data_IF_424529251422
#
_entry.id   IF_424529251422
#
_cell.length_a   1.000
_cell.length_b   1.000
_cell.length_c   1.000
_cell.angle_alpha   90.00
_cell.angle_beta   90.00
_cell.angle_gamma   90.00
#
_symmetry.space_group_name_H-M   'P 1'
#
loop_
_entity.id
_entity.type
_entity.pdbx_description
1 polymer ?
#
# COMPACT_ATOMS: atom_id res chain seq x y z
N UNK A 1 -13.08 1.42 2.18
CA UNK A 1 -12.86 0.34 0.64
C UNK A 1 -12.17 -0.80 1.05
N UNK A 2 -10.68 -0.75 1.53
CA UNK A 2 -10.12 -2.43 1.47
C UNK A 2 -11.02 -3.06 2.37
N UNK A 3 -11.75 -3.11 3.56
CA UNK A 3 -12.49 -3.85 4.24
C UNK A 3 -13.28 -4.40 3.42
N UNK A 4 -14.26 -3.48 2.24
CA UNK A 4 -15.08 -3.76 1.55
C UNK A 4 -14.73 -4.94 0.24
N UNK A 5 -13.50 -4.77 -0.18
CA UNK A 5 -12.55 -5.92 -1.16
C UNK A 5 -12.11 -6.86 -0.22
N UNK A 6 -11.98 -6.73 0.74
CA UNK A 6 -11.78 -7.91 1.82
C UNK A 6 -13.17 -9.17 1.98
N UNK A 7 -13.65 -8.60 2.28
CA UNK A 7 -15.15 -8.95 2.41
C UNK A 7 -15.74 -9.45 1.03
N UNK A 8 -15.73 -9.01 -0.12
CA UNK A 8 -16.46 -9.15 -1.39
C UNK A 8 -14.99 -10.65 -1.79
N UNK A 9 -13.92 -10.35 -1.54
CA UNK A 9 -12.82 -11.20 -1.63
C UNK A 9 -13.41 -12.74 -1.14
N UNK A 10 -13.96 -12.76 0.15
CA UNK A 10 -14.11 -13.87 0.67
C UNK A 10 -15.41 -14.55 0.55
N UNK A 11 -16.02 -13.72 -0.29
CA UNK A 11 -17.80 -14.17 -0.53
C UNK A 11 -17.68 -14.59 -2.32
N UNK A 12 -16.12 -13.75 -2.71
CA UNK A 12 -16.32 -14.52 -4.02
C UNK A 12 -15.50 -16.06 -3.89
N UNK A 13 -15.21 -16.30 -2.70
CA UNK A 13 -14.40 -17.28 -2.43
C UNK A 13 -15.41 -18.43 -2.52
N UNK A 14 -16.47 -17.91 -1.98
CA UNK A 14 -17.30 -19.29 -2.27
C UNK A 14 -18.42 -19.14 -3.39
N UNK A 15 -18.12 -18.28 -4.29
CA UNK A 15 -18.86 -18.82 -5.64
C UNK A 15 -18.24 -19.97 -6.60
N UNK A 16 -18.58 -20.82 -7.37
CA UNK A 16 -18.13 -21.77 -8.31
C UNK A 16 -16.37 -21.23 -8.76
N UNK A 17 -16.55 -19.75 -9.33
CA UNK A 17 -15.29 -19.57 -9.50
C UNK A 17 -14.61 -19.34 -8.76
N UNK A 18 -14.48 -18.65 -7.62
CA UNK A 18 -13.44 -18.24 -6.66
C UNK A 18 -13.27 -19.74 -6.20
N UNK A 19 -13.71 -20.95 -5.53
CA UNK A 19 -13.31 -21.79 -5.47
C UNK A 19 -12.86 -22.79 -6.09
N UNK A 20 -12.77 -22.90 -7.50
CA UNK A 20 -11.94 -23.23 -8.32
C UNK A 20 -10.86 -22.53 -8.60
N UNK A 21 -10.25 -21.46 -8.29
CA UNK A 21 -9.73 -19.98 -8.22
C UNK A 21 -8.39 -21.01 -8.21
N UNK A 22 -7.48 -21.52 -8.77
CA UNK A 22 -5.92 -22.50 -8.52
C UNK A 22 -4.81 -21.11 -8.55
N UNK A 23 -5.36 -19.25 -8.67
CA UNK A 23 -4.66 -18.62 -8.17
C UNK A 23 -5.02 -18.24 -6.48
N UNK A 24 -5.96 -18.02 -6.45
CA UNK A 24 -6.50 -18.23 -4.81
C UNK A 24 -6.00 -18.92 -3.95
N UNK A 25 -6.24 -20.53 -4.23
CA UNK A 25 -5.36 -21.48 -3.81
C UNK A 25 -4.25 -21.42 -3.69
N UNK A 26 -3.18 -21.03 -4.91
CA UNK A 26 -1.91 -20.35 -4.18
C UNK A 26 -1.51 -19.70 -3.31
N UNK A 27 -2.42 -18.95 -2.65
CA UNK A 27 -1.99 -17.98 -2.11
C UNK A 27 -1.75 -18.94 -0.53
N UNK A 28 -2.80 -20.07 -0.24
CA UNK A 28 -3.03 -20.21 1.30
C UNK A 28 -3.32 -19.46 2.57
N UNK A 29 -2.59 -19.30 3.52
CA UNK A 29 -2.85 -18.61 4.54
C UNK A 29 -2.35 -16.95 4.38
N UNK A 30 -2.06 -16.94 3.48
CA UNK A 30 -1.53 -15.46 3.75
C UNK A 30 -2.82 -14.54 3.14
N UNK A 31 -3.46 -14.70 2.76
CA UNK A 31 -4.46 -13.90 3.02
C UNK A 31 -5.36 -13.64 3.59
N UNK A 32 -5.09 -14.55 5.06
CA UNK A 32 -5.82 -15.02 6.38
C UNK A 32 -5.21 -13.84 7.17
N UNK A 33 -3.94 -14.38 7.11
CA UNK A 33 -2.58 -13.44 7.88
C UNK A 33 -2.60 -12.04 7.42
N UNK A 34 -2.93 -11.57 6.35
CA UNK A 34 -2.85 -10.21 6.23
C UNK A 34 -4.23 -9.55 7.05
N UNK A 35 -5.68 -10.22 7.08
CA UNK A 35 -6.90 -9.87 7.70
C UNK A 35 -6.46 -9.67 9.04
N UNK A 36 -5.63 -10.94 9.92
CA UNK A 36 -5.42 -11.02 11.30
C UNK A 36 -4.11 -9.82 11.87
N UNK A 37 -3.69 -9.59 11.09
CA UNK A 37 -2.58 -8.41 11.37
C UNK A 37 -3.41 -7.51 11.07
N UNK A 38 -4.14 -7.06 10.10
CA UNK A 38 -4.81 -5.78 9.89
C UNK A 38 -5.33 -5.75 11.17
N UNK A 39 -6.33 -6.47 12.00
CA UNK A 39 -7.10 -6.30 12.97
C UNK A 39 -6.47 -6.15 14.12
N UNK A 40 -4.77 -6.73 14.33
CA UNK A 40 -3.90 -6.41 15.10
C UNK A 40 -3.57 -5.20 15.44
N UNK A 41 -2.81 -4.47 14.27
CA UNK A 41 -2.65 -3.63 13.62
C UNK A 41 -3.63 -2.61 14.36
N UNK A 42 -4.35 -2.23 14.13
CA UNK A 42 -5.63 -1.25 14.72
C UNK A 42 -6.03 -1.70 16.04
N UNK A 43 -6.20 -2.64 16.76
CA UNK A 43 -5.91 -3.23 18.40
C UNK A 43 -4.62 -2.28 18.83
N UNK A 44 -3.33 -2.43 18.15
CA UNK A 44 -2.01 -2.13 18.74
C UNK A 44 -2.12 -0.13 18.49
N UNK A 45 -2.60 0.05 17.31
CA UNK A 45 -2.67 1.59 17.26
C UNK A 45 -3.51 2.49 18.17
N UNK A 46 -4.66 1.88 18.53
CA UNK A 46 -5.82 2.18 19.42
C UNK A 46 -5.10 2.02 20.94
N UNK A 47 -4.09 0.98 21.56
CA UNK A 47 -3.50 0.74 22.60
C UNK A 47 -2.73 2.21 23.14
N UNK A 48 -2.02 2.93 21.51
CA UNK A 48 -0.72 3.75 21.84
C UNK A 48 0.37 2.84 21.59
N UNK A 49 0.66 1.99 21.48
CA UNK A 49 1.68 0.93 20.96
C UNK A 49 2.48 1.16 19.84
N UNK A 50 3.23 2.80 19.55
CA UNK A 50 3.53 2.42 17.85
C UNK A 50 4.65 2.31 17.42
N UNK A 51 5.67 1.97 17.84
CA UNK A 51 6.69 0.82 17.39
C UNK A 51 6.28 -0.61 17.42
N UNK A 52 5.74 -1.14 18.49
CA UNK A 52 4.62 -2.28 17.79
C UNK A 52 3.89 -2.36 16.41
N UNK A 53 2.37 -0.98 16.17
CA UNK A 53 2.26 -0.76 15.12
C UNK A 53 3.06 -1.11 14.30
N UNK A 54 4.34 0.17 13.86
CA UNK A 54 5.62 -0.25 12.59
C UNK A 54 5.84 -1.42 12.78
N UNK A 55 6.10 -2.62 13.61
CA UNK A 55 6.69 -3.96 13.67
C UNK A 55 5.21 -4.90 12.67
N UNK A 56 3.99 -4.44 13.21
CA UNK A 56 3.10 -5.33 12.80
C UNK A 56 2.85 -4.44 11.12
N UNK A 57 2.95 -3.53 11.02
CA UNK A 57 2.12 -3.13 9.38
C UNK A 57 3.83 -3.02 8.60
N UNK A 58 5.14 -3.97 9.34
CA UNK A 58 6.32 -4.20 8.47
C UNK A 58 5.74 -5.70 7.87
N UNK A 59 5.59 -6.05 9.07
CA UNK A 59 4.72 -7.67 8.99
C UNK A 59 4.11 -7.92 7.61
N UNK A 60 2.99 -7.33 7.77
CA UNK A 60 1.57 -7.09 6.89
C UNK A 60 2.20 -6.62 5.24
N UNK A 61 3.63 -5.73 5.24
CA UNK A 61 3.46 -5.18 3.88
C UNK A 61 4.56 -6.43 3.62
N UNK A 62 4.84 -7.20 4.34
CA UNK A 62 5.58 -8.57 3.88
C UNK A 62 4.63 -9.53 3.50
N UNK A 63 3.75 -9.67 4.19
CA UNK A 63 2.44 -10.64 4.15
C UNK A 63 1.85 -10.18 2.49
N UNK A 64 1.66 -9.13 2.47
CA UNK A 64 1.05 -8.59 1.07
C UNK A 64 1.97 -8.62 -0.51
N UNK A 65 3.46 -7.99 0.37
CA UNK A 65 4.03 -8.53 -0.86
C UNK A 65 4.35 -10.10 -1.33
N UNK A 66 4.80 -10.69 -0.36
CA UNK A 66 4.52 -12.22 -0.80
C UNK A 66 3.37 -12.53 -1.69
N UNK A 67 1.56 -12.48 -0.86
CA UNK A 67 0.60 -12.63 -1.78
C UNK A 67 0.95 -11.98 -3.18
N UNK A 68 1.39 -10.96 -3.64
CA UNK A 68 1.17 -10.44 -4.94
C UNK A 68 2.51 -10.82 -5.68
N UNK A 69 3.41 -11.58 -5.21
CA UNK A 69 4.18 -11.96 -5.66
C UNK A 69 3.81 -13.54 -6.70
N UNK A 70 3.04 -13.84 -5.61
CA UNK A 70 2.51 -15.44 -6.05
C UNK A 70 1.63 -15.17 -7.15
N UNK A 71 0.35 -14.18 -7.09
CA UNK A 71 -0.29 -13.37 -8.04
C UNK A 71 0.93 -13.24 -9.40
N UNK A 72 1.53 -12.72 -9.19
CA UNK A 72 2.32 -12.37 -10.70
C UNK A 72 2.87 -13.36 -10.90
N UNK A 73 2.92 -15.10 -10.52
CA UNK A 73 3.16 -16.13 -11.54
C UNK A 73 2.24 -16.92 -12.35
N UNK A 74 0.75 -16.17 -12.45
CA UNK A 74 0.03 -16.50 -13.28
C UNK A 74 -1.45 -15.84 -13.58
N UNK A 75 -1.11 -15.57 -15.26
CA UNK A 75 -2.26 -14.57 -15.59
C UNK A 75 -3.96 -14.71 -14.74
N UNK A 76 -4.65 -13.63 -14.90
CA UNK A 76 -6.22 -13.78 -14.37
C UNK A 76 -6.75 -14.71 -15.45
N UNK A 77 -7.67 -15.54 -15.13
CA UNK A 77 -8.42 -16.65 -15.84
C UNK A 77 -9.55 -15.56 -16.13
N UNK A 78 -10.07 -14.51 -15.67
CA UNK A 78 -10.75 -12.93 -15.98
C UNK A 78 -11.33 -11.95 -15.16
N UNK A 79 -12.18 -11.34 -15.47
CA UNK A 79 -11.60 -9.88 -14.98
C UNK A 79 -12.29 -9.96 -13.43
N UNK A 80 -13.56 -10.92 -13.09
CA UNK A 80 -13.51 -11.25 -11.85
C UNK A 80 -12.57 -11.19 -10.59
N UNK A 81 -11.85 -12.72 -11.32
CA UNK A 81 -10.66 -13.23 -10.39
C UNK A 81 -9.49 -12.25 -10.20
N UNK A 82 -9.36 -11.03 -11.43
CA UNK A 82 -8.77 -10.13 -11.46
C UNK A 82 -8.50 -8.85 -10.87
N UNK A 83 -9.86 -8.59 -10.47
CA UNK A 83 -10.23 -7.38 -9.18
C UNK A 83 -10.19 -8.11 -8.36
N UNK A 84 -11.00 -9.16 -8.07
CA UNK A 84 -11.08 -9.98 -6.40
C UNK A 84 -9.45 -10.42 -5.84
N UNK A 85 -8.32 -10.34 -6.98
CA UNK A 85 -6.90 -10.93 -6.28
C UNK A 85 -6.43 -9.40 -6.22
N UNK A 86 -6.00 -8.85 -7.77
CA UNK A 86 -5.16 -8.30 -8.02
C UNK A 86 -5.71 -6.64 -7.81
N UNK A 87 -6.59 -6.72 -7.77
CA UNK A 87 -7.01 -5.43 -7.09
C UNK A 87 -6.91 -4.82 -5.67
N UNK A 88 -7.51 -6.10 -5.30
CA UNK A 88 -7.91 -6.43 -3.81
C UNK A 88 -6.74 -5.79 -2.92
N UNK A 89 -5.52 -7.44 -3.22
CA UNK A 89 -4.28 -7.03 -2.89
C UNK A 89 -3.56 -6.28 -3.18
N UNK A 90 -3.60 -5.51 -4.45
CA UNK A 90 -2.70 -4.35 -4.76
C UNK A 90 -2.98 -3.23 -4.09
N UNK A 91 -4.32 -2.67 -4.15
CA UNK A 91 -4.64 -1.50 -3.30
C UNK A 91 -4.41 -1.62 -1.71
N UNK A 92 -4.49 -2.81 -1.18
CA UNK A 92 -4.13 -3.41 0.07
C UNK A 92 -2.64 -3.13 0.37
N UNK A 93 -1.72 -3.65 -0.62
CA UNK A 93 -0.06 -3.48 -0.32
C UNK A 93 0.01 -1.86 -0.64
N UNK A 94 -0.57 -1.40 -1.68
CA UNK A 94 -0.19 0.13 -1.82
C UNK A 94 -0.25 0.82 -0.71
N UNK A 95 -1.94 0.60 -0.41
CA UNK A 95 -1.97 1.35 1.07
C UNK A 95 -1.15 1.64 1.87
N UNK A 96 -0.82 -0.17 2.68
CA UNK A 96 0.47 -0.03 3.56
C UNK A 96 1.60 0.25 3.13
N UNK A 97 1.89 0.48 2.27
CA UNK A 97 3.69 0.71 2.06
C UNK A 97 3.76 2.69 2.15
N UNK A 98 2.23 2.79 2.43
CA UNK A 98 2.16 4.57 2.40
C UNK A 98 1.97 4.51 3.91
N UNK A 99 1.15 3.74 4.66
CA UNK A 99 0.59 4.02 6.23
C UNK A 99 1.88 3.21 7.01
N UNK A 100 3.06 2.61 6.55
CA UNK A 100 4.41 2.16 7.32
C UNK A 100 5.08 3.14 7.19
N UNK A 101 5.15 4.23 6.49
CA UNK A 101 5.53 5.07 6.48
C UNK A 101 5.25 6.62 7.49
N UNK A 102 3.70 6.39 7.38
CA UNK A 102 3.28 6.99 8.60
C UNK A 102 3.57 6.47 9.78
N UNK A 103 3.47 5.44 9.67
CA UNK A 103 3.44 4.50 11.34
C UNK A 103 4.69 4.92 11.95
N UNK A 104 6.05 4.99 11.16
CA UNK A 104 7.40 4.99 11.64
C UNK A 104 7.40 6.38 11.74
N UNK A 105 6.94 7.70 11.04
CA UNK A 105 7.10 9.17 11.19
C UNK A 105 6.47 9.03 12.96
N UNK A 106 5.03 8.68 12.55
CA UNK A 106 3.98 8.68 13.87
C UNK A 106 5.22 8.37 15.15
N UNK A 107 5.47 7.04 15.42
CA UNK A 107 6.45 6.47 16.63
C UNK A 107 7.59 7.66 16.72
N UNK A 108 8.12 7.92 16.07
CA UNK A 108 9.56 8.89 16.18
C UNK A 108 9.34 10.11 17.03
N UNK A 109 7.96 10.70 15.99
CA UNK A 109 7.63 12.28 16.73
C UNK A 109 6.57 11.92 18.11
N UNK A 110 6.15 10.70 18.56
CA UNK A 110 5.89 10.59 19.69
C UNK A 110 6.86 10.18 21.13
N UNK A 111 8.31 10.06 20.36
CA UNK A 111 9.30 9.74 21.15
C UNK A 111 10.28 11.08 21.24
N UNK A 112 9.91 11.99 20.83
CA UNK A 112 10.21 13.57 20.61
C UNK A 112 10.57 13.62 20.03
N UNK A 113 11.46 12.89 18.97
CA UNK A 113 12.33 13.25 18.05
C UNK A 113 11.82 14.76 17.12
N UNK A 114 12.33 15.53 17.51
CA UNK A 114 12.29 16.90 16.30
C UNK A 114 13.63 17.14 16.29
N UNK A 115 13.57 17.31 14.81
CA UNK A 115 15.05 17.93 14.00
C UNK A 115 14.97 19.21 13.57
N UNK A 116 13.95 19.93 14.32
CA UNK A 116 13.87 21.27 13.99
C UNK A 116 13.41 21.60 12.22
N UNK A 117 12.25 22.72 12.47
CA UNK A 117 11.65 22.56 10.87
C UNK A 117 12.47 22.32 10.07
N UNK A 118 13.91 22.64 9.50
CA UNK A 118 14.36 21.97 8.03
C UNK A 118 14.72 20.35 8.08
N UNK A 119 14.90 20.14 9.28
CA UNK A 119 15.41 18.58 9.30
C UNK A 119 14.00 17.80 9.06
N UNK A 120 12.97 17.95 9.58
CA UNK A 120 11.71 17.47 9.67
C UNK A 120 11.23 17.56 7.98
N UNK A 121 11.47 18.75 7.78
CA UNK A 121 11.04 19.06 6.64
C UNK A 121 11.92 18.12 5.46
N UNK A 122 13.27 17.59 5.48
CA UNK A 122 14.17 16.74 4.51
C UNK A 122 13.51 15.64 5.44
N UNK A 123 13.25 15.25 6.34
CA UNK A 123 12.71 13.74 6.73
C UNK A 123 11.35 13.21 5.82
N UNK A 124 10.34 14.11 5.84
CA UNK A 124 9.19 14.37 5.42
C UNK A 124 9.78 14.07 3.91
N UNK A 125 10.38 14.79 2.95
CA UNK A 125 10.82 14.39 1.53
C UNK A 125 11.72 13.24 1.41
N UNK A 126 12.36 12.71 2.63
CA UNK A 126 12.93 11.35 2.28
C UNK A 126 12.13 10.15 2.52
N UNK A 127 11.20 10.20 3.17
CA UNK A 127 10.04 9.55 3.30
C UNK A 127 9.45 9.54 1.92
N UNK A 128 8.63 10.67 1.18
CA UNK A 128 8.15 10.56 0.08
C UNK A 128 9.12 9.92 -1.12
N UNK A 129 9.76 9.90 -1.26
CA UNK A 129 11.31 9.74 -1.94
C UNK A 129 11.13 8.20 -2.11
N UNK A 130 11.28 7.51 -0.86
CA UNK A 130 10.64 6.09 -0.41
C UNK A 130 9.87 5.55 -0.84
N UNK A 131 8.30 6.07 -0.89
CA UNK A 131 7.28 5.61 -1.26
C UNK A 131 6.90 6.15 -2.42
N UNK A 132 7.96 6.53 -3.19
CA UNK A 132 7.41 6.74 -4.55
C UNK A 132 8.72 5.40 -5.37
N UNK A 133 9.99 5.44 -4.81
CA UNK A 133 10.69 4.51 -5.20
C UNK A 133 10.18 3.14 -4.85
N UNK A 134 9.36 2.36 -3.86
CA UNK A 134 8.43 1.42 -3.58
C UNK A 134 7.53 1.25 -4.94
N UNK A 135 6.99 2.54 -4.93
CA UNK A 135 5.95 2.39 -6.33
C UNK A 135 6.47 2.13 -7.61
N UNK A 136 6.82 2.48 -7.52
CA UNK A 136 8.13 2.80 -8.97
C UNK A 136 8.30 1.01 -9.40
N UNK A 137 8.87 0.48 -7.98
CA UNK A 137 9.69 -1.34 -7.44
C UNK A 137 8.22 -1.96 -8.29
N UNK A 138 7.28 -1.64 -7.27
CA UNK A 138 5.86 -2.34 -7.52
C UNK A 138 5.24 -2.43 -8.99
N UNK A 139 5.21 -1.46 -9.40
CA UNK A 139 5.29 -0.91 -10.95
C UNK A 139 6.09 -1.78 -11.98
N UNK A 140 7.17 -2.06 -11.69
CA UNK A 140 7.82 -3.28 -12.54
C UNK A 140 8.09 -4.18 -12.26
N UNK A 141 7.72 -4.88 -10.97
CA UNK A 141 7.89 -6.35 -10.69
C UNK A 141 6.50 -6.70 -10.57
N UNK A 142 5.38 -5.91 -10.70
CA UNK A 142 3.93 -6.77 -10.41
C UNK A 142 3.51 -6.76 -12.14
N UNK A 143 2.63 -7.79 -11.88
CA UNK A 143 1.79 -7.50 -13.50
C UNK A 143 0.89 -6.49 -13.79
N UNK A 144 0.27 -6.22 -12.13
CA UNK A 144 -1.41 -5.47 -12.53
C UNK A 144 -1.16 -4.62 -11.57
N UNK A 145 -0.12 -3.10 -11.89
CA UNK A 145 0.36 -2.39 -10.38
C UNK A 145 -0.50 -1.65 -10.50
N UNK A 146 -2.12 -1.58 -11.28
CA UNK A 146 -2.85 -0.36 -10.49
C UNK A 146 -3.74 -0.35 -9.73
N UNK A 147 -4.17 -0.81 -8.95
CA UNK A 147 -4.47 -1.13 -7.35
C UNK A 147 -3.85 -0.69 -6.85
N UNK A 148 -2.08 -1.04 -6.40
CA UNK A 148 -1.12 -0.59 -5.86
C UNK A 148 -0.88 0.87 -6.25
N UNK A 149 -0.80 1.20 -7.20
CA UNK A 149 -0.45 2.56 -7.31
C UNK A 149 -2.02 3.72 -7.49
N UNK A 150 -3.08 3.48 -7.65
CA UNK A 150 -4.36 3.96 -7.22
C UNK A 150 -4.23 4.19 -5.73
N UNK A 151 -3.16 2.96 -4.80
CA UNK A 151 -4.20 3.51 -3.05
C UNK A 151 -2.94 4.22 -2.95
N UNK A 152 -1.44 3.98 -3.83
CA UNK A 152 -0.30 5.26 -2.94
C UNK A 152 -1.00 6.35 -3.56
N UNK A 153 -1.02 6.69 -4.87
CA UNK A 153 -1.42 7.87 -5.18
C UNK A 153 -2.79 8.70 -4.02
N UNK A 154 -3.43 7.85 -3.84
CA UNK A 154 -4.80 8.28 -2.92
C UNK A 154 -3.74 8.98 -1.58
N UNK A 155 -3.15 7.77 -1.06
CA UNK A 155 -2.20 8.42 0.27
C UNK A 155 -1.73 9.51 0.22
N UNK A 156 -1.25 9.24 -0.74
CA UNK A 156 0.34 10.30 -1.48
C UNK A 156 -0.93 12.03 -1.77
N UNK A 157 -1.69 11.48 -2.12
CA UNK A 157 -2.34 13.25 -2.13
C UNK A 157 -2.64 13.49 -0.94
N UNK A 158 -3.50 12.93 0.06
CA UNK A 158 -3.78 12.86 1.18
C UNK A 158 -2.73 13.70 1.90
N UNK A 159 -1.61 13.63 1.89
CA UNK A 159 -0.45 14.47 2.05
C UNK A 159 -0.30 15.24 1.72
N UNK A 160 -0.31 15.48 0.38
CA UNK A 160 -0.38 16.99 -0.35
C UNK A 160 -1.04 17.56 0.29
N UNK A 161 -2.57 17.51 0.33
CA UNK A 161 -3.88 18.34 0.86
C UNK A 161 -3.79 18.65 2.12
N UNK A 162 -3.32 17.60 2.82
CA UNK A 162 -3.10 18.04 4.60
C UNK A 162 -1.52 19.38 4.34
N UNK A 163 -0.76 19.20 3.79
CA UNK A 163 0.42 20.07 3.54
C UNK A 163 0.30 21.22 3.39
N UNK A 164 -0.49 21.30 1.90
CA UNK A 164 -0.91 22.50 1.18
C UNK A 164 -2.12 22.90 1.59
N UNK A 165 -3.07 22.84 2.47
CA UNK A 165 -4.22 23.40 2.87
C UNK A 165 -4.45 23.10 3.99
N UNK A 166 -3.52 22.33 4.81
CA UNK A 166 -3.98 22.36 6.10
C UNK A 166 -2.63 22.73 6.88
N UNK A 167 -2.58 22.51 8.09
CA UNK A 167 -1.53 22.73 9.17
C UNK A 167 -0.65 21.32 10.40
N UNK A 168 0.40 21.58 9.76
CA UNK A 168 1.44 22.07 9.83
C UNK A 168 1.55 22.44 8.09
N UNK A 169 1.76 23.51 7.36
CA UNK A 169 1.84 23.45 6.25
C UNK A 169 3.66 23.25 5.52
N UNK A 170 3.71 22.99 4.65
CA UNK A 170 4.43 22.96 4.25
C UNK A 170 4.05 22.73 2.39
N UNK A 171 4.84 23.87 1.70
CA UNK A 171 4.89 24.05 0.02
C UNK A 171 5.62 22.99 -0.60
N UNK A 172 6.86 23.06 0.11
CA UNK A 172 7.76 21.52 -0.74
C UNK A 172 7.40 20.14 -0.44
N UNK A 173 6.83 19.85 1.01
CA UNK A 173 6.68 18.25 1.16
C UNK A 173 5.22 18.06 0.59
N UNK A 174 4.49 19.05 0.42
CA UNK A 174 3.02 19.15 -0.33
C UNK A 174 3.08 19.30 -2.11
N UNK A 175 3.48 19.86 -2.37
CA UNK A 175 4.21 19.70 -4.12
C UNK A 175 5.06 18.39 -4.26
N UNK A 176 6.30 17.94 -3.52
CA UNK A 176 6.76 16.52 -3.44
C UNK A 176 5.86 15.55 -3.02
N UNK A 177 4.54 15.59 -2.39
CA UNK A 177 3.42 14.20 -2.45
C UNK A 177 2.74 14.56 -3.91
N UNK A 178 2.63 15.57 -4.36
CA UNK A 178 1.68 15.36 -5.21
C UNK A 178 2.51 14.79 -6.81
N UNK A 179 3.98 15.48 -6.86
CA UNK A 179 4.50 14.56 -7.55
C UNK A 179 5.11 13.55 -7.53
N UNK A 180 5.05 13.01 -6.51
CA UNK A 180 5.32 11.53 -6.11
C UNK A 180 3.88 10.43 -6.28
N UNK A 181 2.95 11.34 -6.45
CA UNK A 181 1.59 10.32 -6.35
C UNK A 181 1.18 10.85 -8.16
N UNK A 182 1.74 11.71 -8.85
CA UNK A 182 1.66 11.31 -10.55
C UNK A 182 3.12 10.60 -11.04
N UNK A 183 3.94 10.27 -10.24
CA UNK A 183 5.04 10.09 -10.66
C UNK A 183 4.88 8.07 -10.73
N UNK A 184 4.22 7.70 -9.45
CA UNK A 184 3.51 6.76 -9.59
C UNK A 184 2.42 6.01 -10.09
N UNK A 185 1.76 6.71 -10.68
CA UNK A 185 0.41 6.70 -11.77
C UNK A 185 1.29 6.56 -12.72
N UNK A 186 2.29 7.24 -13.23
CA UNK A 186 2.43 7.45 -14.95
C UNK A 186 3.27 6.16 -14.63
N UNK A 187 4.37 5.79 -14.03
CA UNK A 187 5.33 4.77 -14.30
C UNK A 187 4.65 3.31 -14.35
N UNK A 188 3.19 3.60 -13.48
CA UNK A 188 2.30 2.23 -13.54
C UNK A 188 1.70 2.63 -14.88
N UNK A 189 1.58 3.31 -15.51
CA UNK A 189 0.44 3.23 -16.64
C UNK A 189 1.53 3.05 -17.75
N UNK A 190 2.92 3.36 -17.68
CA UNK A 190 3.91 3.15 -18.70
C UNK A 190 4.27 1.38 -18.53
N UNK A 191 4.22 0.81 -17.61
CA UNK A 191 4.74 -0.61 -17.42
C UNK A 191 3.98 -1.21 -17.90
N UNK A 192 2.29 -0.45 -17.85
CA UNK A 192 1.43 -1.56 -18.72
C UNK A 192 1.59 -1.94 -20.16
N UNK A 193 2.36 -1.30 -20.76
CA UNK A 193 2.37 -0.61 -22.57
C UNK A 193 3.61 -0.76 -22.87
N UNK A 194 4.93 -1.38 -21.88
CA UNK A 194 5.74 -1.94 -22.17
C UNK A 194 5.54 -3.52 -22.83
N UNK A 195 5.65 -3.85 -24.06
CA UNK A 195 5.53 -5.21 -24.56
C UNK A 195 6.35 -6.39 -23.78
N UNK A 196 7.36 -6.24 -22.95
CA UNK A 196 8.61 -7.31 -22.66
C UNK A 196 7.63 -8.00 -21.61
N UNK A 197 7.01 -8.81 -21.49
CA UNK A 197 6.64 -10.22 -20.27
C UNK A 197 6.13 -10.61 -20.71
#
# INVERSE_FOLDING_TARGET
>A
MIYLLLVAYVVWLWTPAGGASERARSLGWLPAASILLNGAWLGITQAGWLWLSVLDIALLAVVLGLVMKRLAGRAASGPAEAIMLDGTFGLYLGWVAVATCANITAAAVAQGVDLGATGNQAAAVAVLVVATLLGVVFARVLRAPWGVAAAMAWGLGWIAAGRLAGAPSSPVVGAGAAVAAATVVAVAALARHSPLR
#
